data_IF_416154849687
#
_entry.id   IF_416154849687
#
_cell.length_a   1.000
_cell.length_b   1.000
_cell.length_c   1.000
_cell.angle_alpha   90.00
_cell.angle_beta   90.00
_cell.angle_gamma   90.00
#
_symmetry.space_group_name_H-M   'P 1'
#
loop_
_entity.id
_entity.type
_entity.pdbx_description
1 polymer ?
#
# COMPACT_ATOMS: atom_id res chain seq x y z
N UNK A 1 44.59 -16.04 -0.38
CA UNK A 1 43.87 -16.02 0.20
C UNK A 1 42.65 -14.81 -0.07
N UNK A 2 42.00 -14.46 -0.85
CA UNK A 2 40.53 -13.59 -0.49
C UNK A 2 39.76 -14.40 -0.67
N UNK A 3 39.30 -14.93 -0.53
CA UNK A 3 37.52 -15.97 -0.82
C UNK A 3 36.60 -15.58 0.21
N UNK A 4 36.87 -15.38 1.51
CA UNK A 4 36.63 -15.81 3.03
C UNK A 4 35.45 -14.49 3.40
N UNK A 5 35.52 -13.21 2.60
CA UNK A 5 34.51 -12.13 3.55
C UNK A 5 33.04 -11.79 3.31
N UNK A 6 33.16 -12.41 1.71
CA UNK A 6 31.84 -11.97 1.21
C UNK A 6 30.19 -12.32 1.74
N UNK A 7 30.51 -13.65 1.72
CA UNK A 7 29.56 -14.67 2.39
C UNK A 7 29.13 -13.80 3.88
N UNK A 8 29.74 -14.04 5.13
CA UNK A 8 29.63 -13.51 6.18
C UNK A 8 28.27 -12.43 6.05
N UNK A 9 28.63 -11.51 5.32
CA UNK A 9 28.07 -9.81 5.70
C UNK A 9 26.35 -10.12 5.56
N UNK A 10 26.24 -11.18 4.03
CA UNK A 10 25.27 -11.86 3.57
C UNK A 10 24.12 -12.23 4.87
N UNK A 11 24.71 -13.37 5.47
CA UNK A 11 23.97 -13.93 6.91
C UNK A 11 23.80 -13.10 7.82
N UNK A 12 24.59 -12.57 8.21
CA UNK A 12 24.36 -11.36 9.21
C UNK A 12 23.41 -10.50 9.10
N UNK A 13 23.12 -10.43 7.71
CA UNK A 13 22.06 -9.22 7.72
C UNK A 13 20.45 -10.04 7.54
N UNK A 14 20.23 -10.99 7.24
CA UNK A 14 19.67 -11.76 6.89
C UNK A 14 18.95 -12.18 8.49
N UNK A 15 19.78 -12.46 9.21
CA UNK A 15 19.37 -12.77 10.91
C UNK A 15 18.80 -11.76 11.69
N UNK A 16 19.48 -10.25 11.17
CA UNK A 16 19.19 -9.05 11.25
C UNK A 16 17.81 -8.53 11.26
N UNK A 17 17.18 -9.74 10.21
CA UNK A 17 15.79 -9.30 9.48
C UNK A 17 14.46 -10.04 10.65
N UNK A 18 15.28 -11.51 10.83
CA UNK A 18 14.39 -12.49 11.95
C UNK A 18 13.60 -13.02 11.23
N UNK A 19 13.83 -13.46 9.90
CA UNK A 19 12.72 -13.95 8.75
C UNK A 19 13.62 -15.53 8.57
N UNK A 20 12.89 -16.03 8.37
CA UNK A 20 13.46 -17.19 7.75
C UNK A 20 13.76 -17.02 6.83
N UNK A 21 14.57 -18.20 5.63
CA UNK A 21 14.91 -17.54 4.10
C UNK A 21 14.00 -17.75 2.87
N UNK A 22 12.67 -19.16 3.62
CA UNK A 22 11.57 -19.32 3.04
C UNK A 22 10.38 -18.23 3.29
N UNK A 23 10.75 -17.74 4.16
CA UNK A 23 9.44 -16.12 4.06
C UNK A 23 9.99 -15.09 3.98
N UNK A 24 11.18 -14.78 3.91
CA UNK A 24 12.00 -13.49 2.58
C UNK A 24 11.40 -13.79 1.81
N UNK A 25 11.70 -15.06 1.22
CA UNK A 25 11.53 -15.44 -0.47
C UNK A 25 10.34 -14.70 -1.00
N UNK A 26 9.34 -15.16 -0.03
CA UNK A 26 7.69 -15.13 0.04
C UNK A 26 7.75 -13.80 -0.16
N UNK A 27 8.09 -12.83 0.90
CA UNK A 27 8.23 -11.68 0.96
C UNK A 27 8.72 -10.64 -0.40
N UNK A 28 9.67 -11.14 -0.88
CA UNK A 28 9.95 -10.60 -2.07
C UNK A 28 8.81 -10.73 -3.02
N UNK A 29 8.73 -12.28 -3.39
CA UNK A 29 7.59 -12.55 -4.58
C UNK A 29 6.21 -11.66 -4.30
N UNK A 30 5.62 -11.50 -3.08
CA UNK A 30 4.35 -10.57 -2.35
C UNK A 30 4.80 -9.26 -3.18
N UNK A 31 6.17 -8.33 -2.61
CA UNK A 31 6.05 -7.50 -3.05
C UNK A 31 6.68 -6.89 -4.34
N UNK A 32 7.35 -7.63 -5.52
CA UNK A 32 6.78 -7.55 -6.53
C UNK A 32 5.33 -7.72 -6.73
N UNK A 33 4.81 -8.60 -6.96
CA UNK A 33 3.13 -8.93 -7.45
C UNK A 33 2.62 -7.84 -7.07
N UNK A 34 2.76 -7.38 -5.52
CA UNK A 34 2.04 -6.09 -5.38
C UNK A 34 2.20 -4.75 -6.08
N UNK A 35 3.48 -5.16 -5.82
CA UNK A 35 3.86 -3.42 -6.92
C UNK A 35 3.66 -3.36 -8.57
N UNK A 36 3.68 -4.81 -9.30
CA UNK A 36 3.13 -4.80 -9.91
C UNK A 36 2.13 -4.28 -10.55
N UNK A 37 0.77 -5.31 -9.45
CA UNK A 37 -0.71 -4.24 -9.67
C UNK A 37 -0.48 -3.49 -9.46
N UNK A 38 0.24 -2.42 -8.60
CA UNK A 38 0.11 -1.11 -8.53
C UNK A 38 0.70 -0.26 -9.55
N UNK A 39 1.53 -0.54 -10.46
CA UNK A 39 2.40 0.18 -11.74
C UNK A 39 1.02 -0.32 -12.72
N UNK A 40 0.35 -1.37 -13.08
CA UNK A 40 -0.44 -1.64 -13.93
C UNK A 40 -2.10 -0.53 -13.18
N UNK A 41 -2.10 -0.40 -12.64
CA UNK A 41 -3.18 -0.32 -12.16
C UNK A 41 -3.38 1.48 -11.05
N UNK A 42 -2.43 1.70 -10.43
CA UNK A 42 -2.04 3.37 -10.11
C UNK A 42 -2.14 3.05 -8.76
N UNK A 43 -2.91 1.79 -7.82
CA UNK A 43 -3.38 1.42 -6.64
C UNK A 43 -3.09 -0.28 -6.27
N UNK A 44 -3.47 -0.08 -5.28
CA UNK A 44 -3.56 -1.57 -4.75
C UNK A 44 -2.26 -3.07 -4.18
N UNK A 45 -0.96 -1.80 -4.18
CA UNK A 45 0.20 -2.49 -4.05
C UNK A 45 -0.34 -2.67 -1.73
N UNK A 46 -0.85 -1.84 -1.34
CA UNK A 46 -0.87 -2.06 0.34
C UNK A 46 -1.97 -3.37 0.21
N UNK A 47 -2.73 -2.98 -0.32
CA UNK A 47 -4.29 -4.10 -0.34
C UNK A 47 -3.55 -5.65 -0.46
N UNK A 48 -2.48 -6.27 -0.93
CA UNK A 48 -1.78 -7.22 -1.49
C UNK A 48 -0.63 -7.74 -0.47
N UNK A 49 -0.02 -6.34 -0.22
CA UNK A 49 1.42 -6.27 0.96
C UNK A 49 1.01 -6.39 2.11
N UNK A 50 0.36 -5.94 2.63
CA UNK A 50 0.00 -5.41 4.00
C UNK A 50 -0.01 -6.83 4.54
N UNK A 51 -1.70 -7.54 3.97
CA UNK A 51 -2.20 -8.60 4.29
C UNK A 51 -1.24 -9.91 4.37
N UNK A 52 -0.19 -9.83 3.28
CA UNK A 52 1.03 -11.08 3.14
C UNK A 52 2.01 -10.99 4.01
N UNK A 53 2.35 -9.65 3.93
CA UNK A 53 3.93 -9.01 5.18
C UNK A 53 3.04 -9.80 6.61
N UNK A 54 1.78 -9.41 6.90
CA UNK A 54 1.04 -9.45 8.36
C UNK A 54 1.19 -11.17 8.45
N UNK A 55 1.05 -12.27 7.78
CA UNK A 55 1.70 -13.48 8.05
C UNK A 55 2.92 -13.82 8.33
N UNK A 56 3.90 -13.17 8.34
CA UNK A 56 5.57 -12.97 8.57
C UNK A 56 5.54 -12.22 9.34
N UNK A 57 5.41 -10.92 9.61
CA UNK A 57 5.56 -10.30 10.78
C UNK A 57 4.41 -9.63 11.68
N UNK A 58 4.10 -8.81 12.83
CA UNK A 58 3.99 -8.17 13.06
C UNK A 58 2.46 -7.15 12.35
N UNK A 59 1.43 -6.95 12.72
CA UNK A 59 0.91 -6.03 11.48
C UNK A 59 0.68 -4.66 11.60
N UNK A 60 1.22 -4.48 12.77
CA UNK A 60 1.86 -3.37 12.83
C UNK A 60 3.18 -2.77 11.82
N UNK A 61 4.24 -3.68 12.00
CA UNK A 61 5.49 -3.63 11.03
C UNK A 61 4.92 -4.06 9.62
N UNK A 62 3.84 -4.54 9.15
CA UNK A 62 3.47 -4.96 7.96
C UNK A 62 3.02 -3.65 7.20
N UNK A 63 2.24 -2.84 8.11
CA UNK A 63 2.08 -1.87 7.53
C UNK A 63 3.07 -0.54 7.48
N UNK A 64 3.71 -0.16 8.64
CA UNK A 64 4.86 0.66 8.63
C UNK A 64 5.87 0.26 7.46
N UNK A 65 6.30 -1.28 7.39
CA UNK A 65 7.12 -1.31 6.11
C UNK A 65 6.52 -0.84 4.56
N UNK A 66 5.53 -1.03 4.24
CA UNK A 66 4.54 -0.98 3.34
C UNK A 66 4.08 1.09 3.29
N UNK A 67 4.27 0.90 3.73
CA UNK A 67 4.31 2.74 3.84
C UNK A 67 5.64 3.22 3.62
N UNK A 68 6.70 2.93 3.96
CA UNK A 68 7.90 2.95 4.15
C UNK A 68 7.88 2.90 2.83
N UNK A 69 8.05 1.63 1.74
CA UNK A 69 8.03 1.20 0.23
C UNK A 69 6.94 2.16 -0.45
N UNK A 70 5.90 2.61 0.12
CA UNK A 70 4.80 3.44 -0.94
C UNK A 70 5.72 4.96 -0.80
N UNK A 71 6.51 5.28 0.39
CA UNK A 71 6.81 6.54 -0.15
C UNK A 71 8.22 6.64 -0.51
N UNK A 72 9.07 5.62 -1.02
CA UNK A 72 10.16 5.14 -1.65
C UNK A 72 9.39 5.19 -3.11
N UNK A 73 8.75 4.53 -3.39
CA UNK A 73 8.43 4.13 -4.73
C UNK A 73 7.26 5.69 -5.19
N UNK A 74 6.69 6.27 -4.79
CA UNK A 74 5.88 7.72 -4.19
C UNK A 74 7.02 8.68 -5.26
N UNK A 75 8.48 8.82 -4.13
CA UNK A 75 9.57 9.90 -4.86
C UNK A 75 9.65 9.52 -5.86
N UNK A 76 9.87 8.19 -6.50
CA UNK A 76 10.67 7.86 -7.29
C UNK A 76 10.11 8.42 -8.89
N UNK A 77 8.51 8.49 -8.61
CA UNK A 77 7.95 9.18 -9.40
C UNK A 77 7.74 10.36 -9.00
N UNK A 78 7.63 11.19 -8.63
CA UNK A 78 7.23 12.62 -7.88
C UNK A 78 6.70 13.20 -8.77
N UNK A 79 7.86 13.38 -9.62
CA UNK A 79 8.19 14.76 -10.71
C UNK A 79 6.61 14.26 -11.83
N UNK A 80 6.96 13.17 -12.48
CA UNK A 80 5.74 12.89 -13.43
C UNK A 80 4.26 12.97 -12.81
N UNK A 81 4.12 12.33 -11.49
CA UNK A 81 2.71 12.39 -10.63
C UNK A 81 2.68 13.86 -10.39
N UNK A 82 2.99 14.84 -10.02
CA UNK A 82 2.80 16.07 -9.70
C UNK A 82 2.40 16.67 -11.50
N UNK A 83 3.21 16.71 -12.25
CA UNK A 83 2.67 17.59 -13.26
C UNK A 83 1.42 17.01 -13.77
N UNK A 84 1.26 15.57 -13.70
CA UNK A 84 -0.64 14.88 -14.21
C UNK A 84 -1.22 14.98 -13.39
N UNK A 85 -0.77 15.28 -12.11
CA UNK A 85 -2.22 15.04 -10.89
C UNK A 85 -3.13 16.44 -11.29
N UNK A 86 -4.64 16.42 -10.57
CA UNK A 86 -5.29 17.81 -10.64
C UNK A 86 -4.77 17.76 -8.77
N UNK A 87 -3.72 18.76 -8.71
CA UNK A 87 -3.47 19.06 -7.41
C UNK A 87 -4.48 19.62 -6.62
N UNK A 88 -5.32 20.42 -6.93
CA UNK A 88 -6.32 20.98 -6.10
C UNK A 88 -6.88 19.84 -5.00
N UNK A 89 -7.51 18.92 -5.54
CA UNK A 89 -8.12 18.15 -5.01
C UNK A 89 -6.98 17.39 -4.45
N UNK A 90 -6.05 16.83 -4.80
CA UNK A 90 -5.01 15.93 -4.46
C UNK A 90 -4.35 16.25 -2.96
N UNK A 91 -3.66 17.60 -2.75
CA UNK A 91 -3.63 18.40 -1.66
C UNK A 91 -4.58 18.56 -0.62
N UNK A 92 -5.87 18.80 -1.51
CA UNK A 92 -7.25 18.93 -0.39
C UNK A 92 -7.10 17.44 0.89
N UNK A 93 -7.12 16.37 -0.01
CA UNK A 93 -7.79 14.95 0.30
C UNK A 93 -6.21 14.50 0.90
N UNK A 94 -5.37 14.71 0.37
CA UNK A 94 -3.74 14.24 1.24
C UNK A 94 -3.44 15.09 2.17
N UNK A 95 -3.55 16.52 2.56
CA UNK A 95 -3.60 17.20 3.69
C UNK A 95 -4.32 16.43 4.62
N UNK A 96 -5.72 16.02 4.82
CA UNK A 96 -6.44 15.99 5.51
C UNK A 96 -6.32 14.56 5.85
N UNK A 97 -5.78 13.65 4.87
CA UNK A 97 -5.41 12.50 5.54
C UNK A 97 -3.80 12.22 5.69
N UNK A 98 -3.00 13.05 5.67
CA UNK A 98 -1.96 13.38 6.42
C UNK A 98 -2.38 13.28 7.93
N UNK A 99 -3.33 14.19 8.20
CA UNK A 99 -3.41 14.81 9.87
C UNK A 99 -4.32 13.51 10.20
N UNK A 100 -5.24 12.24 9.37
CA UNK A 100 -5.42 11.65 9.81
C UNK A 100 -5.27 10.41 10.34
N UNK A 101 -3.77 10.24 9.78
CA UNK A 101 -2.85 8.81 9.41
C UNK A 101 -2.46 8.60 10.92
N UNK A 102 -1.88 9.83 12.24
CA UNK A 102 -1.36 8.94 13.14
C UNK A 102 -2.31 7.93 13.66
N UNK A 103 -3.65 8.83 13.86
CA UNK A 103 -4.91 8.34 14.26
C UNK A 103 -5.47 7.28 14.72
N UNK A 104 -5.36 6.46 12.88
CA UNK A 104 -5.35 5.10 12.37
C UNK A 104 -3.78 4.42 12.82
N UNK A 105 -3.15 5.07 12.85
CA UNK A 105 -1.85 4.34 13.15
C UNK A 105 -1.97 3.58 15.31
N UNK A 106 -1.81 4.78 15.79
CA UNK A 106 -2.60 4.68 17.27
C UNK A 106 -3.55 3.67 17.20
N UNK A 107 -4.41 3.59 16.29
CA UNK A 107 -5.64 2.55 16.98
C UNK A 107 -4.91 1.50 16.57
N UNK A 108 -4.52 0.85 15.53
CA UNK A 108 -3.38 -0.05 14.99
C UNK A 108 -2.63 -0.74 16.35
N UNK A 109 -1.80 0.09 17.03
CA UNK A 109 -1.04 -0.36 17.86
C UNK A 109 -1.51 -0.44 19.31
N UNK A 110 -2.48 -0.20 19.81
CA UNK A 110 -4.09 0.02 20.57
C UNK A 110 -4.51 -1.40 20.37
N UNK A 111 -4.81 -2.18 19.08
CA UNK A 111 -5.36 -3.27 19.56
C UNK A 111 -4.58 -4.77 19.62
N UNK A 112 -5.59 -5.70 19.78
CA UNK A 112 -4.64 -6.70 19.84
C UNK A 112 -3.58 -7.43 18.41
N UNK A 113 -2.34 -8.49 18.31
CA UNK A 113 -2.29 -8.40 16.98
C UNK A 113 -3.54 -9.30 16.09
N UNK A 114 -3.91 -10.50 16.66
CA UNK A 114 -4.65 -11.26 15.86
C UNK A 114 -5.77 -10.34 15.22
N UNK A 115 -6.48 -9.64 16.39
CA UNK A 115 -7.84 -8.80 15.83
C UNK A 115 -7.54 -7.73 14.59
N UNK A 116 -6.32 -7.03 15.12
CA UNK A 116 -5.67 -5.96 13.85
C UNK A 116 -5.60 -6.92 12.43
N UNK A 117 -5.02 -8.23 12.10
CA UNK A 117 -5.23 -8.94 10.94
C UNK A 117 -6.07 -9.15 10.74
N UNK A 118 -7.69 -9.61 10.95
CA UNK A 118 -8.87 -9.73 11.21
C UNK A 118 -9.13 -8.57 10.22
N UNK A 119 -9.18 -7.51 10.79
CA UNK A 119 -9.87 -6.24 10.54
C UNK A 119 -9.06 -5.65 9.18
N UNK A 120 -7.25 -5.78 9.09
CA UNK A 120 -7.33 -5.63 8.25
C UNK A 120 -7.41 -6.35 6.99
N UNK A 121 -7.66 -7.67 7.05
CA UNK A 121 -7.93 -8.36 5.69
C UNK A 121 -9.73 -7.96 5.39
N UNK A 122 -10.23 -7.78 6.73
CA UNK A 122 -11.65 -6.95 6.18
C UNK A 122 -11.76 -5.66 5.44
N UNK A 123 -10.79 -4.57 5.59
CA UNK A 123 -10.52 -3.67 4.85
C UNK A 123 -10.15 -3.84 3.81
N UNK A 124 -8.99 -5.35 3.67
CA UNK A 124 -8.52 -5.31 2.19
C UNK A 124 -9.82 -6.02 1.36
N UNK A 125 -10.46 -7.29 1.89
CA UNK A 125 -11.82 -7.48 1.29
C UNK A 125 -12.91 -6.25 1.15
N UNK A 126 -12.97 -5.20 1.75
CA UNK A 126 -13.96 -4.01 1.23
C UNK A 126 -13.52 -2.91 0.57
N UNK A 127 -12.04 -2.70 0.60
CA UNK A 127 -11.71 -2.74 -0.64
C UNK A 127 -11.55 -2.82 -2.03
N UNK A 128 -11.07 -4.19 -2.17
CA UNK A 128 -11.77 -5.11 -3.05
C UNK A 128 -13.05 -4.94 -3.49
N UNK A 129 -14.28 -4.88 -2.98
CA UNK A 129 -15.46 -4.90 -3.84
C UNK A 129 -15.84 -3.41 -3.68
N UNK A 130 -15.12 -2.65 -3.00
CA UNK A 130 -15.32 -1.11 -3.74
C UNK A 130 -15.03 -0.61 -5.20
N UNK A 131 -13.92 -1.04 -5.16
CA UNK A 131 -13.01 -1.47 -6.29
C UNK A 131 -13.83 -2.01 -8.18
N UNK A 132 -14.60 -2.81 -7.32
CA UNK A 132 -15.70 -3.62 -8.30
C UNK A 132 -16.60 -3.27 -8.74
N UNK A 133 -17.38 -2.54 -7.93
CA UNK A 133 -18.70 -1.29 -8.01
C UNK A 133 -18.15 -0.57 -9.66
N UNK A 134 -19.46 0.04 -10.10
CA UNK A 134 -19.07 0.26 -11.28
C UNK A 134 -19.38 1.80 -11.42
N UNK A 135 -18.36 2.80 -12.12
CA UNK A 135 -18.42 3.91 -12.01
C UNK A 135 -19.70 4.89 -12.39
N UNK A 136 -19.99 5.80 -11.74
CA UNK A 136 -21.13 6.40 -11.46
C UNK A 136 -20.89 7.26 -13.37
N UNK A 137 -22.08 7.48 -14.18
CA UNK A 137 -21.77 7.65 -14.77
C UNK A 137 -22.04 9.48 -14.94
N UNK A 138 -22.26 9.54 -14.46
CA UNK A 138 -22.31 11.00 -14.03
C UNK A 138 -21.41 11.98 -13.42
N UNK A 139 -20.65 12.91 -14.40
CA UNK A 139 -19.62 13.97 -14.27
C UNK A 139 -20.30 15.01 -13.02
N UNK A 140 -19.75 14.12 -11.45
CA UNK A 140 -20.62 14.74 -10.11
C UNK A 140 -19.06 15.85 -9.78
N UNK A 141 -19.67 16.95 -9.53
CA UNK A 141 -18.51 17.69 -8.84
C UNK A 141 -18.52 17.81 -7.70
N UNK A 142 -17.43 17.21 -7.09
CA UNK A 142 -17.21 16.96 -5.30
C UNK A 142 -17.64 17.73 -4.47
N UNK A 143 -18.65 17.50 -3.49
CA UNK A 143 -18.98 18.52 -2.75
C UNK A 143 -17.74 18.26 -1.42
N UNK A 144 -17.58 19.30 -0.93
CA UNK A 144 -16.48 19.87 0.32
C UNK A 144 -16.24 18.67 1.37
N UNK A 145 -17.94 18.41 1.83
CA UNK A 145 -18.24 17.35 2.46
C UNK A 145 -17.42 15.79 2.07
N UNK A 146 -17.77 15.67 0.67
CA UNK A 146 -17.00 14.32 0.15
C UNK A 146 -15.71 14.40 -0.07
N UNK A 147 -15.28 15.71 0.13
CA UNK A 147 -13.67 15.19 -0.15
C UNK A 147 -12.77 15.74 0.89
N UNK A 148 -13.47 15.73 1.98
CA UNK A 148 -13.18 15.83 3.76
C UNK A 148 -13.34 14.32 4.14
N UNK A 149 -14.86 13.38 3.69
CA UNK A 149 -14.61 12.26 4.17
C UNK A 149 -13.63 11.57 3.35
N UNK A 150 -13.46 11.58 2.17
CA UNK A 150 -12.39 11.01 1.39
C UNK A 150 -10.71 10.95 2.31
N UNK A 151 -10.70 12.08 2.53
CA UNK A 151 -9.50 12.50 2.75
C UNK A 151 -9.11 11.44 4.46
N UNK A 152 -10.20 12.18 5.24
CA UNK A 152 -10.05 11.71 6.86
C UNK A 152 -10.24 9.94 6.70
N UNK A 153 -11.15 9.37 5.75
CA UNK A 153 -11.06 8.20 5.82
C UNK A 153 -9.53 7.47 5.15
N UNK A 154 -9.42 7.98 4.33
CA UNK A 154 -7.95 7.60 3.55
C UNK A 154 -6.93 8.17 4.85
N UNK A 155 -6.57 8.99 5.37
CA UNK A 155 -5.54 8.86 6.09
C UNK A 155 -5.86 7.91 7.62
N UNK A 156 -7.31 7.65 8.11
CA UNK A 156 -7.58 6.52 8.90
C UNK A 156 -6.79 5.13 8.40
N UNK A 157 -7.05 4.92 7.65
CA UNK A 157 -7.15 3.51 6.67
C UNK A 157 -5.15 3.13 6.05
N UNK A 158 -5.01 4.45 5.98
CA UNK A 158 -3.71 4.43 5.94
C UNK A 158 -2.99 3.40 7.14
N UNK A 159 -2.94 4.93 8.12
CA UNK A 159 -2.62 4.60 9.19
C UNK A 159 -3.11 3.17 10.22
N UNK A 160 -4.26 2.54 9.51
CA UNK A 160 -4.75 1.41 10.14
C UNK A 160 -4.15 0.09 9.37
N UNK A 161 -4.68 0.54 8.44
CA UNK A 161 -3.96 -1.02 7.41
C UNK A 161 -3.09 -0.64 6.48
N UNK A 162 -2.54 0.51 6.22
CA UNK A 162 -2.22 0.80 4.79
C UNK A 162 -2.03 1.19 3.96
N UNK A 163 -3.86 1.43 3.60
CA UNK A 163 -4.50 1.01 2.64
C UNK A 163 -5.17 2.59 2.62
N UNK A 164 -4.70 3.64 2.01
CA UNK A 164 -5.58 4.99 1.43
C UNK A 164 -6.51 4.38 0.32
N UNK A 165 -6.29 3.53 -0.42
CA UNK A 165 -7.18 3.29 -1.72
C UNK A 165 -8.67 3.16 -1.49
N UNK A 166 -9.44 2.50 -0.82
CA UNK A 166 -10.97 2.10 -0.74
C UNK A 166 -11.50 3.93 -0.83
N UNK A 167 -11.46 4.71 0.18
CA UNK A 167 -11.93 5.55 -0.08
C UNK A 167 -11.58 6.62 -1.61
N UNK A 168 -10.50 6.64 -1.67
CA UNK A 168 -9.63 7.63 -2.66
C UNK A 168 -9.88 7.36 -4.12
N UNK A 169 -9.94 5.53 -4.31
CA UNK A 169 -9.91 5.39 -5.73
C UNK A 169 -11.31 5.28 -6.25
N UNK A 170 -12.63 4.90 -5.31
CA UNK A 170 -13.78 5.54 -6.15
C UNK A 170 -14.17 6.77 -5.79
N UNK A 171 -13.76 7.72 -5.13
CA UNK A 171 -13.68 9.63 -5.56
C UNK A 171 -12.99 9.75 -6.86
N UNK A 172 -12.04 9.18 -6.88
CA UNK A 172 -11.23 9.82 -8.52
C UNK A 172 -12.43 9.21 -9.74
N UNK A 173 -12.09 7.77 -9.70
CA UNK A 173 -13.06 7.01 -10.63
C UNK A 173 -14.29 7.43 -10.90
N UNK A 174 -14.84 8.18 -10.05
CA UNK A 174 -16.42 9.07 -10.68
C UNK A 174 -16.38 10.52 -10.86
N UNK A 175 -15.01 11.14 -11.23
CA UNK A 175 -14.86 12.05 -11.61
C UNK A 175 -14.78 11.97 -13.42
N UNK A 176 -15.23 13.03 -14.00
CA UNK A 176 -15.38 13.49 -15.08
C UNK A 176 -13.81 13.95 -15.79
N UNK A 177 -13.02 13.09 -15.50
CA UNK A 177 -11.42 13.10 -15.76
C UNK A 177 -11.04 12.07 -16.34
N UNK A 178 -9.60 12.78 -16.78
CA UNK A 178 -9.25 11.55 -17.88
C UNK A 178 -8.01 10.99 -16.77
N UNK A 179 -8.20 9.52 -17.15
CA UNK A 179 -7.70 7.87 -16.16
C UNK A 179 -6.57 8.69 -15.75
N UNK A 180 -5.61 9.10 -16.74
CA UNK A 180 -3.85 9.22 -16.55
C UNK A 180 -3.89 10.46 -14.97
N UNK A 181 -4.83 11.06 -15.13
CA UNK A 181 -5.20 12.47 -14.42
C UNK A 181 -5.78 11.80 -12.95
N UNK A 182 -6.71 11.07 -13.08
CA UNK A 182 -7.29 10.42 -11.86
C UNK A 182 -6.24 9.52 -11.26
N UNK A 183 -5.05 8.37 -11.86
CA UNK A 183 -4.39 7.54 -11.45
C UNK A 183 -3.05 8.67 -10.86
N UNK A 184 -2.94 9.67 -11.28
CA UNK A 184 -1.57 10.64 -10.75
C UNK A 184 -2.17 11.17 -9.27
N UNK A 185 -3.29 11.70 -9.55
CA UNK A 185 -4.07 12.21 -8.27
C UNK A 185 -4.26 11.40 -6.98
N UNK A 186 -4.54 10.07 -7.73
CA UNK A 186 -4.14 9.15 -6.04
C UNK A 186 -3.03 8.87 -5.78
N UNK A 187 -2.03 8.94 -7.12
CA UNK A 187 -0.69 8.48 -6.25
C UNK A 187 -0.33 9.67 -5.42
N UNK A 188 -0.40 10.63 -5.87
CA UNK A 188 0.07 11.43 -5.17
C UNK A 188 -0.47 11.74 -3.55
N UNK A 189 -1.96 11.23 -3.45
CA UNK A 189 -2.28 11.34 -2.05
C UNK A 189 -1.77 9.98 -1.46
N UNK A 190 -1.28 9.35 -1.94
CA UNK A 190 -0.73 8.13 -1.67
C UNK A 190 0.65 8.35 -1.34
N UNK A 191 1.07 9.00 -1.52
CA UNK A 191 2.85 9.62 -0.95
C UNK A 191 2.63 10.42 0.25
N UNK A 192 1.10 11.24 0.37
CA UNK A 192 1.21 11.80 1.54
C UNK A 192 0.56 11.55 2.61
N UNK A 193 -0.06 10.45 2.06
CA UNK A 193 -0.38 9.96 3.30
C UNK A 193 0.76 8.70 4.02
N UNK A 194 1.53 7.81 3.14
CA UNK A 194 2.72 7.05 3.35
C UNK A 194 3.44 8.18 4.13
N UNK A 195 4.07 9.39 3.48
CA UNK A 195 4.85 10.41 4.29
C UNK A 195 4.57 10.46 5.76
N UNK A 196 3.07 10.77 6.11
CA UNK A 196 3.00 10.97 7.12
C UNK A 196 2.72 9.84 8.56
N UNK A 197 2.39 8.48 7.18
CA UNK A 197 2.48 7.26 8.27
C UNK A 197 4.21 6.66 8.42
N UNK A 198 4.58 7.06 7.81
CA UNK A 198 6.48 7.08 8.04
C UNK A 198 7.01 8.20 9.47
N UNK A 199 6.34 8.64 9.14
CA UNK A 199 6.57 9.91 10.37
C UNK A 199 5.97 9.61 11.30
N UNK A 200 5.10 9.77 11.44
CA UNK A 200 4.24 9.40 12.18
C UNK A 200 5.00 7.76 12.87
N UNK A 201 5.21 6.66 12.16
CA UNK A 201 5.96 5.78 12.97
C UNK A 201 7.36 6.07 13.53
N UNK A 202 7.96 6.54 13.03
CA UNK A 202 9.32 7.48 13.51
C UNK A 202 8.93 8.22 14.71
N UNK A 203 7.89 8.86 15.09
CA UNK A 203 7.48 9.74 15.94
C UNK A 203 7.14 8.77 17.32
N UNK A 204 6.27 7.66 17.26
CA UNK A 204 5.59 7.22 18.06
C UNK A 204 6.59 5.71 18.25
N UNK A 205 8.09 5.86 17.96
CA UNK A 205 8.59 4.93 18.16
C UNK A 205 8.88 3.16 17.69
N UNK A 206 7.70 3.36 16.75
CA UNK A 206 7.24 2.02 16.09
C UNK A 206 8.53 1.36 14.87
N UNK A 207 8.58 2.55 14.57
CA UNK A 207 9.53 2.25 13.24
C UNK A 207 10.97 2.36 13.69
N UNK A 208 11.89 1.63 13.09
CA UNK A 208 13.27 1.75 13.36
C UNK A 208 14.25 0.99 12.66
N UNK A 209 15.24 0.61 12.33
CA UNK A 209 16.29 0.04 11.99
C UNK A 209 16.18 -0.99 10.96
N UNK A 210 15.67 -2.02 11.60
CA UNK A 210 15.06 -3.29 11.41
C UNK A 210 13.88 -2.98 10.24
N UNK A 211 12.60 -1.88 10.09
CA UNK A 211 11.48 -1.81 9.15
C UNK A 211 12.38 -1.16 7.84
N UNK A 212 13.28 -0.59 8.00
CA UNK A 212 14.02 0.36 7.03
C UNK A 212 14.90 -0.47 6.61
N UNK A 213 15.45 -1.39 7.14
CA UNK A 213 16.06 -2.76 6.23
C UNK A 213 15.53 -3.73 5.65
N UNK A 214 14.09 -3.93 6.47
CA UNK A 214 13.09 -4.36 5.65
C UNK A 214 12.74 -3.67 4.13
N UNK A 215 12.39 -2.64 4.29
CA UNK A 215 11.68 -2.34 3.37
C UNK A 215 13.13 -1.84 2.48
N UNK A 216 14.43 -1.53 2.83
CA UNK A 216 15.28 -1.79 1.26
C UNK A 216 15.93 -2.84 0.87
N UNK A 217 15.98 -4.00 1.02
CA UNK A 217 16.23 -5.73 0.65
C UNK A 217 14.33 -5.46 -0.20
N UNK A 218 13.26 -5.24 0.07
CA UNK A 218 12.36 -5.38 -0.77
C UNK A 218 11.79 -4.07 -1.87
N UNK A 219 13.14 -3.03 -1.44
CA UNK A 219 12.73 -1.86 -2.86
C UNK A 219 12.84 -2.40 -3.69
N UNK A 220 13.97 -3.22 -4.40
CA UNK A 220 14.42 -3.38 -5.81
C UNK A 220 12.89 -4.74 -6.50
N UNK A 221 12.56 -5.33 -5.78
CA UNK A 221 11.42 -6.35 -6.25
C UNK A 221 10.26 -5.26 -6.30
N UNK A 222 9.94 -4.10 -5.53
CA UNK A 222 8.73 -3.06 -6.16
C UNK A 222 9.34 -2.46 -7.25
N UNK A 223 10.44 -1.76 -7.26
CA UNK A 223 10.97 -0.86 -8.23
C UNK A 223 10.44 -1.78 -9.69
N UNK A 224 10.95 -2.81 -9.66
CA UNK A 224 10.88 -3.82 -10.41
C UNK A 224 9.35 -3.46 -10.90
N UNK A 225 8.99 -4.37 -10.13
CA UNK A 225 7.24 -4.75 -10.35
C UNK A 225 6.47 -3.77 -10.92
N UNK A 226 7.21 -2.69 -10.02
CA UNK A 226 6.14 -1.23 -10.56
C UNK A 226 6.80 -0.75 -11.66
N UNK A 227 7.79 -1.27 -12.36
CA UNK A 227 7.77 -0.30 -13.36
C UNK A 227 7.65 -1.20 -14.51
N UNK A 228 7.65 -2.60 -14.60
CA UNK A 228 6.92 -3.39 -15.57
C UNK A 228 5.37 -3.30 -15.10
N UNK A 229 4.49 -2.89 -14.19
CA UNK A 229 3.23 -2.84 -14.51
C UNK A 229 2.71 -1.56 -15.25
N UNK A 230 3.76 -0.87 -14.89
CA UNK A 230 3.30 0.63 -15.61
C UNK A 230 3.43 0.61 -17.05
N UNK A 231 4.53 -0.10 -17.67
CA UNK A 231 4.40 -0.60 -18.99
C UNK A 231 3.37 -1.73 -19.04
N UNK A 232 2.92 -1.97 -18.90
CA UNK A 232 2.04 -2.91 -19.17
C UNK A 232 0.67 -2.34 -19.22
N UNK A 233 0.42 -0.89 -18.79
CA UNK A 233 -0.56 -0.41 -18.19
C UNK A 233 -1.18 0.35 -19.47
N UNK A 234 -2.59 0.02 -19.55
CA UNK A 234 -3.17 0.35 -20.97
C UNK A 234 -2.83 -0.98 -22.19
N UNK A 235 -2.36 -2.08 -21.77
CA UNK A 235 -2.31 -3.26 -23.06
C UNK A 235 -3.23 -3.91 -22.50
N UNK A 236 -3.17 -4.21 -20.59
CA UNK A 236 -4.50 -5.12 -20.26
C UNK A 236 -5.81 -4.81 -20.06
N UNK A 237 -6.63 -5.53 -20.57
CA UNK A 237 -8.14 -5.11 -20.07
C UNK A 237 -8.51 -5.63 -18.85
N UNK A 238 -9.41 -4.56 -18.19
CA UNK A 238 -9.76 -4.19 -17.52
C UNK A 238 -10.48 -5.78 -16.57
N UNK A 239 -10.83 -6.54 -17.56
CA UNK A 239 -11.68 -7.77 -16.58
C UNK A 239 -10.48 -8.73 -16.60
N UNK A 240 -9.68 -8.53 -17.26
CA UNK A 240 -7.96 -9.95 -16.97
C UNK A 240 -7.52 -8.83 -15.02
N UNK A 241 -7.57 -7.46 -15.63
CA UNK A 241 -7.19 -6.89 -14.62
C UNK A 241 -7.42 -7.16 -12.78
N UNK A 242 -9.64 -7.26 -12.97
CA UNK A 242 -10.03 -7.69 -12.28
C UNK A 242 -10.16 -8.81 -11.38
N UNK A 243 -9.92 -9.86 -12.02
CA UNK A 243 -9.67 -11.23 -12.05
C UNK A 243 -8.46 -11.49 -11.17
N UNK A 244 -7.31 -10.47 -11.79
CA UNK A 244 -5.98 -10.94 -11.28
C UNK A 244 -6.01 -10.46 -9.78
N UNK A 245 -6.75 -9.40 -9.67
CA UNK A 245 -6.47 -8.69 -8.16
C UNK A 245 -7.88 -9.73 -7.17
N UNK A 246 -8.57 -9.99 -7.92
CA UNK A 246 -9.94 -11.15 -6.64
C UNK A 246 -9.55 -12.08 -6.32
N UNK A 247 -8.30 -13.06 -7.21
CA UNK A 247 -7.85 -13.85 -7.26
C UNK A 247 -6.75 -14.02 -6.08
N UNK A 248 -6.07 -12.55 -6.29
CA UNK A 248 -4.85 -12.43 -4.92
C UNK A 248 -5.56 -11.79 -4.04
N UNK A 249 -6.25 -11.86 -4.11
CA UNK A 249 -7.57 -10.82 -2.54
C UNK A 249 -7.65 -11.92 -1.68
N UNK A 250 -8.67 -12.90 -2.87
CA UNK A 250 -8.95 -14.20 -2.22
C UNK A 250 -8.28 -14.71 -1.24
N UNK A 251 -6.87 -15.45 -2.31
CA UNK A 251 -6.23 -16.23 -1.33
C UNK A 251 -5.26 -15.68 -0.56
N UNK A 252 -5.18 -14.23 -0.18
CA UNK A 252 -4.76 -13.60 0.72
C UNK A 252 -5.60 -13.45 2.11
N UNK A 253 -7.14 -13.32 1.88
CA UNK A 253 -8.55 -13.68 2.67
C UNK A 253 -7.83 -14.87 2.89
N UNK A 254 -8.17 -15.91 2.37
CA UNK A 254 -8.24 -17.16 2.91
C UNK A 254 -7.25 -17.71 4.01
N UNK A 255 -6.38 -17.49 3.33
CA UNK A 255 -4.76 -17.79 4.03
C UNK A 255 -5.02 -17.11 5.48
N UNK A 256 -5.47 -15.81 5.36
CA UNK A 256 -5.76 -15.30 6.93
C UNK A 256 -6.55 -15.56 7.76
N UNK A 257 -7.91 -16.17 7.51
CA UNK A 257 -9.13 -16.90 7.97
C UNK A 257 -8.70 -18.25 8.09
N UNK A 258 -7.88 -19.01 7.20
CA UNK A 258 -7.42 -20.66 8.00
C UNK A 258 -6.32 -20.20 8.64
N UNK A 259 -5.53 -19.49 9.29
CA UNK A 259 -4.70 -19.40 10.54
C UNK A 259 -5.47 -18.74 11.85
N UNK A 260 -7.06 -18.24 11.80
CA UNK A 260 -7.84 -17.94 13.10
C UNK A 260 -8.09 -19.20 13.27
N UNK A 261 -8.65 -20.40 12.57
CA UNK A 261 -9.08 -21.64 12.66
C UNK A 261 -8.05 -22.34 13.59
N UNK A 262 -7.57 -22.55 14.89
CA UNK A 262 -7.03 -23.35 16.08
C UNK A 262 -7.02 -24.56 15.83
#
# INVERSE_FOLDING_TARGET
>A
MAEGRGAGTGYASLTALGLAPGALALAIGAAFVAAFVRGLAGFGMAILLVPLLGLMVLPVEAVIVSNLLGLLIGLSSLRQTWEAADRSSALTIGGLAMIATPFGLGLLHAIDPAWARVLIALVAVLAFVLVLLPPRPDGHSPHRAEVAATGISAGLLTGFAGMPGPPVVPFYLRQAIPAARARASMLLVFLATSLASSVAGLAMGMAGARHALLAAVLFGPIWLGNRLGGMAFGRVSDRLWRWLVALLLAASGTVALVRLIP
#
